data_IF_056143806500
#
_entry.id   IF_056143806500
#
_cell.length_a   1.000
_cell.length_b   1.000
_cell.length_c   1.000
_cell.angle_alpha   90.00
_cell.angle_beta   90.00
_cell.angle_gamma   90.00
#
_symmetry.space_group_name_H-M   'P 1'
#
loop_
_entity.id
_entity.type
_entity.pdbx_description
1 polymer ?
#
# COMPACT_ATOMS: atom_id res chain seq x y z
N UNK A 1 -1.06 15.37 -0.95
CA UNK A 1 -1.60 14.12 -0.15
C UNK A 1 -2.32 14.52 0.47
N UNK A 2 -1.61 15.25 1.75
CA UNK A 2 -1.95 15.92 3.04
C UNK A 2 -3.48 16.21 3.21
N UNK A 3 -3.79 17.05 2.54
CA UNK A 3 -5.36 17.78 2.09
C UNK A 3 -6.37 16.89 1.65
N UNK A 4 -6.15 15.54 0.94
CA UNK A 4 -6.85 14.54 0.97
C UNK A 4 -7.15 13.78 1.59
N UNK A 5 -6.51 13.19 2.33
CA UNK A 5 -6.62 12.40 3.70
C UNK A 5 -7.27 12.79 4.40
N UNK A 6 -7.24 13.91 5.09
CA UNK A 6 -7.96 15.28 5.69
C UNK A 6 -9.17 15.31 4.83
N UNK A 7 -9.30 15.76 3.87
CA UNK A 7 -11.07 16.29 3.20
C UNK A 7 -11.55 14.75 3.39
N UNK A 8 -11.12 13.46 3.45
CA UNK A 8 -11.61 11.90 3.44
C UNK A 8 -12.14 10.79 4.29
N UNK A 9 -11.60 12.21 5.79
CA UNK A 9 -11.23 11.80 7.41
C UNK A 9 -10.48 10.31 7.14
N UNK A 10 -9.45 10.43 6.02
CA UNK A 10 -8.33 8.85 6.64
C UNK A 10 -7.38 9.44 7.80
N UNK A 11 -6.88 10.78 7.67
CA UNK A 11 -6.25 11.45 8.31
C UNK A 11 -6.90 12.61 9.41
N UNK A 12 -6.67 12.77 10.68
CA UNK A 12 -7.42 13.28 11.61
C UNK A 12 -7.04 14.47 11.30
N UNK A 13 -8.65 15.75 11.78
CA UNK A 13 -8.30 16.79 11.16
C UNK A 13 -7.20 18.29 11.94
N UNK A 14 -6.34 17.40 12.87
CA UNK A 14 -5.69 18.18 13.30
C UNK A 14 -4.24 18.13 12.65
N UNK A 15 -4.37 16.83 11.46
CA UNK A 15 -3.06 16.69 10.59
C UNK A 15 -2.17 17.87 9.86
N UNK A 16 -1.44 18.16 9.95
CA UNK A 16 -0.74 19.46 9.37
C UNK A 16 -0.08 18.86 8.35
N UNK A 17 0.57 17.56 8.46
CA UNK A 17 1.44 17.36 6.88
C UNK A 17 2.42 16.09 7.71
N UNK A 18 4.07 15.76 6.54
CA UNK A 18 4.51 14.49 6.91
C UNK A 18 4.93 14.50 8.47
N UNK A 19 4.87 15.33 9.02
CA UNK A 19 5.14 15.19 10.09
C UNK A 19 4.33 13.86 11.37
N UNK A 20 2.82 14.03 10.55
CA UNK A 20 2.18 12.96 11.04
C UNK A 20 2.17 11.35 10.46
N UNK A 21 3.22 11.04 9.92
CA UNK A 21 4.09 9.64 9.12
C UNK A 21 3.69 8.93 10.06
N UNK A 22 4.75 9.32 11.01
CA UNK A 22 4.66 8.44 12.58
C UNK A 22 3.76 8.17 13.96
N UNK A 23 2.67 9.00 13.48
CA UNK A 23 1.89 8.90 14.65
C UNK A 23 0.65 8.80 13.76
N UNK A 24 0.14 8.43 12.29
CA UNK A 24 -1.17 7.82 11.88
C UNK A 24 -1.13 6.39 12.06
N UNK A 25 -0.01 5.27 12.32
CA UNK A 25 -0.19 3.93 12.53
C UNK A 25 -0.84 3.81 13.94
N UNK A 26 -0.42 4.09 14.64
CA UNK A 26 -1.07 4.35 16.28
C UNK A 26 -2.52 5.35 15.90
N UNK A 27 -2.75 6.21 15.55
CA UNK A 27 -3.85 7.01 15.78
C UNK A 27 -5.16 6.51 14.74
N UNK A 28 -4.89 5.73 13.79
CA UNK A 28 -5.98 5.56 12.70
C UNK A 28 -5.58 4.30 11.84
N UNK A 29 -4.13 3.39 12.20
CA UNK A 29 -4.06 2.10 12.03
C UNK A 29 -3.63 2.38 10.38
N UNK A 30 -3.20 3.81 9.49
CA UNK A 30 -2.49 3.91 8.55
C UNK A 30 -0.77 4.16 8.51
N UNK A 31 0.11 3.37 7.65
CA UNK A 31 1.16 3.97 7.72
C UNK A 31 1.36 4.24 6.25
N UNK A 32 3.11 5.01 6.13
CA UNK A 32 3.00 4.94 4.75
C UNK A 32 4.66 4.22 4.32
N UNK A 33 4.71 4.07 3.01
CA UNK A 33 6.04 3.52 2.45
C UNK A 33 6.03 3.98 1.15
N UNK A 34 7.23 3.91 0.57
CA UNK A 34 7.66 4.08 -0.80
C UNK A 34 7.69 2.24 -1.50
N UNK A 35 7.65 2.34 -2.89
CA UNK A 35 8.45 1.51 -3.64
C UNK A 35 9.32 1.65 -3.95
N UNK A 36 9.72 3.17 -4.43
CA UNK A 36 11.49 2.42 -4.31
C UNK A 36 11.52 3.90 -3.27
N UNK A 37 13.04 3.71 -2.49
CA UNK A 37 14.25 4.45 -1.70
C UNK A 37 14.84 5.16 -1.95
N UNK A 38 15.81 5.65 -1.47
CA UNK A 38 17.48 5.86 -1.68
C UNK A 38 17.64 6.43 -2.96
N UNK A 39 16.77 7.25 -3.87
CA UNK A 39 16.68 7.99 -4.81
C UNK A 39 15.97 9.11 -4.28
N UNK A 40 16.33 10.77 -4.77
CA UNK A 40 15.92 11.70 -4.89
C UNK A 40 15.28 11.71 -5.65
N UNK A 41 13.63 12.48 -5.64
CA UNK A 41 12.75 13.04 -6.52
C UNK A 41 11.46 12.29 -6.60
N UNK A 42 10.28 12.79 -7.08
CA UNK A 42 8.76 12.65 -7.22
C UNK A 42 8.29 12.26 -8.12
N UNK A 43 9.09 12.51 -9.31
CA UNK A 43 8.60 12.19 -10.88
C UNK A 43 8.96 10.88 -11.30
N UNK A 44 8.18 10.20 -11.12
CA UNK A 44 8.16 8.65 -11.46
C UNK A 44 8.46 8.58 -12.69
N UNK A 45 8.22 9.44 -14.15
CA UNK A 45 8.46 9.34 -15.48
C UNK A 45 10.04 9.78 -15.51
N UNK A 46 11.06 10.03 -14.59
CA UNK A 46 12.80 9.67 -14.68
C UNK A 46 13.25 8.33 -14.31
N UNK A 47 12.37 7.95 -13.96
CA UNK A 47 12.51 6.26 -13.51
C UNK A 47 12.43 5.22 -14.58
N UNK A 48 13.31 4.63 -15.50
CA UNK A 48 13.44 3.37 -16.08
C UNK A 48 12.90 2.00 -15.48
N UNK A 49 12.25 1.08 -16.50
CA UNK A 49 12.01 -0.10 -15.84
C UNK A 49 12.77 -0.77 -15.06
N UNK A 50 14.16 -0.83 -15.33
CA UNK A 50 14.86 -1.53 -14.53
C UNK A 50 15.46 -0.96 -13.20
N UNK A 51 15.18 0.18 -12.70
CA UNK A 51 15.14 0.94 -11.75
C UNK A 51 13.99 -0.28 -11.11
N UNK A 52 12.89 -0.23 -11.23
CA UNK A 52 11.66 -0.15 -10.66
C UNK A 52 11.77 -1.81 -10.63
N UNK A 53 12.53 -2.80 -11.45
CA UNK A 53 12.63 -4.02 -10.87
C UNK A 53 13.40 -4.16 -9.75
N UNK A 54 14.44 -3.48 -9.50
CA UNK A 54 15.00 -3.47 -8.15
C UNK A 54 14.38 -2.96 -6.58
N UNK A 55 13.97 -2.17 -7.05
CA UNK A 55 13.37 -1.54 -6.42
C UNK A 55 12.03 -2.21 -5.82
N UNK A 56 11.14 -3.30 -6.91
CA UNK A 56 10.25 -4.15 -6.44
C UNK A 56 10.72 -5.01 -5.39
N UNK A 57 11.82 -5.93 -5.42
CA UNK A 57 12.73 -6.59 -4.71
C UNK A 57 13.00 -5.86 -3.43
N UNK A 58 13.72 -4.92 -3.13
CA UNK A 58 13.72 -4.20 -2.13
C UNK A 58 12.36 -3.55 -0.84
N UNK A 59 11.23 -3.23 -2.25
CA UNK A 59 9.87 -3.34 -1.20
C UNK A 59 9.48 -4.33 -0.65
N UNK A 60 9.33 -5.50 -1.62
CA UNK A 60 8.90 -6.85 -1.13
C UNK A 60 9.52 -7.39 0.19
N UNK A 61 11.23 -7.13 0.40
CA UNK A 61 11.99 -7.47 1.32
C UNK A 61 11.09 -6.71 2.56
N UNK A 62 11.22 -5.48 2.40
CA UNK A 62 10.91 -4.49 3.52
C UNK A 62 9.42 -4.82 3.96
N UNK A 63 8.49 -4.97 3.28
CA UNK A 63 6.90 -5.58 3.57
C UNK A 63 7.17 -6.70 4.41
N UNK A 64 7.96 -7.51 3.93
CA UNK A 64 7.61 -8.99 4.44
C UNK A 64 8.08 -8.75 5.89
N UNK A 65 9.38 -8.18 6.29
CA UNK A 65 10.33 -7.21 7.38
C UNK A 65 9.08 -7.16 8.23
N UNK A 66 8.50 -5.60 7.81
CA UNK A 66 7.48 -5.21 8.33
C UNK A 66 6.49 -5.95 9.08
N UNK A 67 5.87 -7.07 7.92
CA UNK A 67 4.72 -8.20 8.54
C UNK A 67 5.36 -9.14 9.58
N UNK A 68 6.42 -9.36 9.28
CA UNK A 68 6.87 -9.81 10.78
C UNK A 68 7.09 -9.66 12.10
N UNK A 69 7.36 -7.79 11.73
CA UNK A 69 7.97 -7.50 13.11
C UNK A 69 6.25 -7.07 13.63
N UNK A 70 5.64 -6.57 12.91
CA UNK A 70 4.33 -6.74 13.22
C UNK A 70 3.44 -8.00 13.81
N UNK A 71 3.41 -8.83 13.32
CA UNK A 71 3.28 -10.17 13.87
C UNK A 71 3.89 -10.61 15.10
N UNK A 72 4.89 -10.50 15.37
CA UNK A 72 5.85 -10.17 16.73
C UNK A 72 5.24 -9.43 17.74
N UNK A 73 5.45 -7.80 17.52
CA UNK A 73 4.40 -7.12 17.98
C UNK A 73 3.00 -7.86 19.00
N UNK A 74 2.62 -8.28 18.25
CA UNK A 74 1.39 -8.83 18.87
C UNK A 74 1.09 -10.66 19.25
N UNK A 75 2.62 -11.22 19.62
CA UNK A 75 3.10 -12.27 20.18
C UNK A 75 2.76 -13.93 18.95
N UNK A 76 3.18 -12.97 17.62
CA UNK A 76 2.76 -14.34 16.26
C UNK A 76 4.15 -14.59 15.86
N UNK A 77 4.46 -15.69 15.61
CA UNK A 77 5.95 -15.88 14.37
C UNK A 77 5.52 -16.27 13.32
N UNK A 78 4.61 -16.21 12.55
CA UNK A 78 4.21 -16.67 11.39
C UNK A 78 4.40 -16.03 9.89
N UNK A 79 5.18 -14.60 10.39
CA UNK A 79 5.22 -13.19 9.54
C UNK A 79 4.25 -13.21 8.69
N UNK A 80 2.69 -12.77 8.97
CA UNK A 80 1.71 -12.70 8.01
C UNK A 80 0.93 -12.23 8.87
N UNK A 81 0.67 -12.67 10.04
CA UNK A 81 -0.76 -12.33 10.87
C UNK A 81 -0.54 -10.79 11.11
N UNK A 82 0.50 -10.13 10.93
CA UNK A 82 0.39 -8.33 11.13
C UNK A 82 0.40 -7.99 9.58
N UNK A 83 -0.31 -9.05 8.73
CA UNK A 83 -0.14 -8.13 7.56
C UNK A 83 -1.63 -6.91 7.47
N UNK A 84 -1.23 -5.73 6.62
CA UNK A 84 -2.47 -4.96 6.46
C UNK A 84 -3.44 -5.60 5.66
N UNK A 85 -4.69 -5.10 6.46
CA UNK A 85 -5.98 -5.29 5.86
C UNK A 85 -6.04 -4.39 4.09
N UNK A 86 -5.51 -3.40 3.65
CA UNK A 86 -5.55 -2.75 2.69
C UNK A 86 -4.13 -2.16 2.39
N UNK A 87 -3.45 -2.52 1.11
CA UNK A 87 -2.06 -1.76 0.62
C UNK A 87 -3.27 -0.88 -0.44
N UNK A 88 -3.32 0.97 -0.11
CA UNK A 88 -3.52 1.45 -1.51
C UNK A 88 -2.10 2.24 -1.91
N UNK A 89 -2.37 2.29 -3.45
CA UNK A 89 -1.37 2.96 -4.38
C UNK A 89 -1.51 4.51 -4.55
N UNK A 90 -1.03 5.25 -4.08
CA UNK A 90 -1.28 6.37 -4.29
C UNK A 90 -0.77 6.99 -5.71
N UNK A 91 -1.00 6.16 -6.71
CA UNK A 91 -0.96 6.64 -8.37
C UNK A 91 -0.73 5.22 -8.95
N UNK A 92 -1.01 5.59 -10.38
CA UNK A 92 -1.34 4.00 -11.17
C UNK A 92 0.27 3.70 -11.89
N UNK A 93 1.16 4.49 -12.11
CA UNK A 93 2.60 4.09 -12.21
C UNK A 93 3.36 3.36 -11.12
N UNK A 94 3.35 3.33 -9.96
CA UNK A 94 3.96 2.47 -9.23
C UNK A 94 3.37 0.98 -9.73
N UNK A 95 2.18 1.15 -9.07
CA UNK A 95 1.45 -0.54 -9.20
C UNK A 95 1.61 -0.63 -10.63
N UNK A 96 1.56 -0.03 -11.86
CA UNK A 96 1.61 -0.71 -13.32
C UNK A 96 3.15 -1.32 -13.58
N UNK A 97 4.23 -0.77 -12.91
CA UNK A 97 5.48 -0.98 -13.31
C UNK A 97 5.88 -2.28 -12.41
N UNK A 98 5.63 -2.56 -11.50
CA UNK A 98 5.52 -3.26 -10.42
C UNK A 98 4.72 -4.75 -10.68
N UNK A 99 3.13 -4.65 -11.37
CA UNK A 99 2.45 -5.53 -12.29
C UNK A 99 3.42 -5.90 -13.34
N UNK A 100 3.73 -5.10 -14.35
CA UNK A 100 4.56 -5.65 -15.50
C UNK A 100 6.03 -6.33 -15.23
N UNK A 101 6.53 -6.59 -14.07
CA UNK A 101 7.61 -6.55 -13.29
C UNK A 101 7.81 -8.13 -14.36
N UNK A 102 8.94 -8.36 -15.27
CA UNK A 102 9.32 -9.57 -15.99
C UNK A 102 8.62 -9.72 -16.70
N UNK A 103 7.10 -9.07 -17.35
CA UNK A 103 5.81 -9.25 -18.54
C UNK A 103 6.68 -8.67 -19.76
N UNK A 104 6.57 -9.08 -20.90
CA UNK A 104 7.15 -9.13 -22.09
C UNK A 104 6.29 -8.68 -23.27
N UNK A 105 5.91 -8.08 -24.26
CA UNK A 105 5.12 -8.05 -25.27
C UNK A 105 4.05 -8.08 -24.97
N UNK A 106 3.37 -8.78 -25.60
CA UNK A 106 1.82 -8.79 -25.45
C UNK A 106 1.63 -9.27 -24.29
N UNK A 107 2.46 -10.08 -23.27
CA UNK A 107 1.97 -10.57 -21.70
C UNK A 107 1.67 -8.73 -21.05
N UNK A 108 2.12 -7.80 -21.36
CA UNK A 108 1.91 -6.36 -20.51
C UNK A 108 0.69 -6.59 -20.41
N UNK A 109 0.29 -6.28 -19.36
CA UNK A 109 -0.89 -5.41 -18.83
C UNK A 109 -0.66 -3.57 -19.17
N UNK A 110 -1.65 -2.99 -20.19
CA UNK A 110 -1.62 -1.48 -20.80
C UNK A 110 -2.48 -0.62 -19.68
N UNK A 111 -3.06 -1.43 -19.04
CA UNK A 111 -4.35 -0.48 -18.38
C UNK A 111 -4.56 -1.03 -17.01
N UNK A 112 -4.44 -0.08 -15.98
CA UNK A 112 -5.07 -0.79 -14.90
C UNK A 112 -6.89 -0.18 -14.47
N UNK A 113 -7.49 0.06 -13.83
CA UNK A 113 -8.24 0.69 -12.98
C UNK A 113 -8.23 1.39 -12.09
N UNK A 114 -8.44 2.04 -11.59
CA UNK A 114 -8.63 3.23 -9.95
C UNK A 114 -9.37 2.10 -9.35
N UNK A 115 -9.15 1.86 -7.92
CA UNK A 115 -10.31 1.07 -7.20
C UNK A 115 -9.49 -0.29 -6.50
N UNK A 116 -10.45 -0.86 -6.46
CA UNK A 116 -10.00 -2.37 -5.88
C UNK A 116 -9.09 -3.57 -6.81
N UNK A 117 -7.95 -4.24 -7.07
CA UNK A 117 -7.90 -4.77 -8.03
C UNK A 117 -8.17 -6.18 -7.42
N UNK A 118 -8.21 -7.11 -8.64
CA UNK A 118 -8.45 -8.62 -8.60
C UNK A 118 -7.75 -9.24 -7.88
N UNK A 119 -7.57 -10.81 -7.93
CA UNK A 119 -6.55 -11.08 -7.42
C UNK A 119 -6.09 -11.94 -8.44
N UNK A 120 -5.99 -12.26 -10.26
CA UNK A 120 -5.23 -12.09 -11.06
C UNK A 120 -4.84 -10.73 -11.41
N UNK A 121 -4.82 -9.91 -11.09
CA UNK A 121 -3.94 -8.52 -11.47
C UNK A 121 -3.15 -7.99 -10.49
N UNK A 122 -2.84 -8.91 -9.44
CA UNK A 122 -1.75 -8.29 -8.61
C UNK A 122 -0.35 -8.54 -9.14
N UNK A 123 0.70 -7.73 -8.44
CA UNK A 123 1.78 -7.77 -9.21
C UNK A 123 2.31 -9.38 -8.70
N UNK A 124 3.37 -9.45 -9.76
CA UNK A 124 4.04 -11.17 -9.42
C UNK A 124 5.09 -10.93 -8.39
N UNK A 125 4.82 -12.39 -7.30
CA UNK A 125 5.27 -12.49 -6.34
C UNK A 125 4.72 -11.73 -4.72
N UNK A 126 3.66 -10.94 -5.47
CA UNK A 126 3.37 -10.31 -4.29
C UNK A 126 3.05 -10.68 -3.05
N UNK A 127 4.03 -9.81 -1.91
CA UNK A 127 4.19 -10.39 -0.67
C UNK A 127 3.09 -10.51 0.57
N UNK A 128 2.03 -9.47 0.46
CA UNK A 128 0.67 -9.61 1.00
C UNK A 128 0.37 -11.11 1.24
N UNK A 129 -0.46 -11.62 2.21
CA UNK A 129 -1.57 -12.70 1.99
C UNK A 129 -2.68 -12.80 1.48
N UNK A 130 -3.48 -13.02 0.83
CA UNK A 130 -4.66 -13.29 0.02
C UNK A 130 -5.84 -12.44 0.73
N UNK A 131 -5.63 -12.22 2.05
CA UNK A 131 -6.58 -11.13 2.65
C UNK A 131 -6.47 -9.97 2.96
N UNK A 132 -5.49 -9.45 2.15
CA UNK A 132 -4.93 -8.12 2.00
C UNK A 132 -5.67 -7.51 0.11
N UNK A 133 -6.13 -7.13 0.71
CA UNK A 133 -6.88 -5.87 -0.45
C UNK A 133 -5.89 -4.99 -1.03
N UNK A 134 -5.90 -4.93 -2.23
CA UNK A 134 -5.22 -3.80 -2.71
C UNK A 134 -5.52 -3.15 -3.69
N UNK A 135 -5.23 -1.81 -3.72
CA UNK A 135 -6.44 -0.51 -4.09
C UNK A 135 -5.63 -0.14 -4.28
N UNK A 136 -6.05 0.80 -5.98
CA UNK A 136 -5.45 1.83 -6.83
C UNK A 136 -5.95 3.05 -6.95
N UNK A 137 -5.57 4.20 -6.04
CA UNK A 137 -5.73 5.58 -6.31
C UNK A 137 -5.23 6.22 -7.66
N UNK A 138 -5.66 7.32 -7.99
CA UNK A 138 -5.24 8.49 -8.65
C UNK A 138 -4.00 9.13 -8.04
N UNK A 139 -3.13 9.45 -9.02
CA UNK A 139 -2.02 10.37 -8.17
C UNK A 139 -2.48 11.44 -7.66
N UNK A 140 -1.75 11.97 -6.31
CA UNK A 140 -1.69 13.01 -5.35
C UNK A 140 -1.26 13.77 -5.90
N UNK A 141 -0.38 14.40 -7.03
CA UNK A 141 0.40 14.93 -7.84
C UNK A 141 0.03 16.18 -8.87
N UNK A 142 -0.17 17.15 -8.09
CA UNK A 142 -1.14 18.25 -9.11
C UNK A 142 -0.33 18.53 -10.96
N UNK A 143 0.46 18.04 -11.10
CA UNK A 143 1.21 17.31 -11.91
C UNK A 143 0.09 16.76 -13.33
N UNK A 144 -0.82 16.24 -12.63
CA UNK A 144 -1.77 15.00 -13.38
C UNK A 144 -3.09 16.11 -14.03
N UNK A 145 -3.51 16.18 -15.31
CA UNK A 145 -4.31 16.59 -15.55
C UNK A 145 -5.82 16.20 -14.89
N UNK A 146 -6.01 16.47 -13.81
CA UNK A 146 -7.56 16.06 -13.43
C UNK A 146 -8.01 16.96 -12.48
N UNK A 147 -9.30 17.25 -12.29
CA UNK A 147 -10.12 17.95 -11.61
C UNK A 147 -9.91 17.69 -9.73
N UNK A 148 -10.51 18.43 -8.85
CA UNK A 148 -10.34 18.84 -8.13
C UNK A 148 -11.20 16.99 -7.35
N UNK A 149 -12.48 17.02 -8.01
CA UNK A 149 -13.33 15.96 -7.80
C UNK A 149 -12.95 14.81 -8.15
N UNK A 150 -12.20 14.32 -9.55
CA UNK A 150 -11.63 12.95 -10.08
C UNK A 150 -10.72 12.48 -8.81
N UNK A 151 -10.10 13.71 -8.44
CA UNK A 151 -8.93 13.66 -7.62
C UNK A 151 -9.17 12.38 -6.05
N UNK A 152 -10.33 13.41 -5.17
CA UNK A 152 -10.47 13.04 -3.96
C UNK A 152 -11.29 11.91 -4.31
N UNK A 153 -12.61 11.51 -5.00
CA UNK A 153 -13.48 9.82 -5.21
C UNK A 153 -13.00 8.66 -4.99
N UNK A 154 -11.29 8.85 -5.45
CA UNK A 154 -10.76 7.16 -5.27
C UNK A 154 -10.36 6.91 -3.54
N UNK A 155 -9.95 8.36 -3.25
CA UNK A 155 -9.59 8.57 -1.50
C UNK A 155 -11.26 8.24 -0.56
N UNK A 156 -12.58 8.46 -1.32
CA UNK A 156 -13.56 8.75 -0.70
C UNK A 156 -13.80 7.32 -0.94
N UNK A 157 -13.63 6.37 -1.68
CA UNK A 157 -13.73 5.06 -2.03
C UNK A 157 -12.99 4.22 -0.80
N UNK A 158 -11.63 4.27 -0.79
CA UNK A 158 -10.40 3.99 -0.09
C UNK A 158 -11.34 4.58 1.63
N UNK A 159 -11.47 5.84 1.65
CA UNK A 159 -11.86 6.08 3.35
C UNK A 159 -12.91 5.21 4.00
N UNK A 160 -14.08 4.88 2.68
CA UNK A 160 -15.05 4.19 2.82
C UNK A 160 -14.72 2.62 3.20
N UNK A 161 -13.61 2.10 2.40
CA UNK A 161 -13.35 0.69 2.69
C UNK A 161 -12.18 0.98 4.33
N UNK A 162 -11.91 1.58 4.30
CA UNK A 162 -11.03 2.01 5.48
C UNK A 162 -11.80 1.93 6.66
N UNK A 163 -12.77 2.44 6.71
CA UNK A 163 -14.00 3.08 7.97
C UNK A 163 -14.92 1.15 8.38
N UNK A 164 -14.85 0.30 7.25
CA UNK A 164 -14.98 -1.02 7.20
C UNK A 164 -13.99 -1.81 8.35
N UNK A 165 -12.83 -1.45 8.08
CA UNK A 165 -11.58 -2.24 8.52
C UNK A 165 -11.98 -1.64 10.61
N UNK A 166 -11.81 -2.25 11.47
CA UNK A 166 -11.71 -2.16 12.88
C UNK A 166 -10.24 -1.49 13.16
N UNK A 167 -10.16 -0.51 13.88
CA UNK A 167 -9.05 -0.13 14.52
C UNK A 167 -9.07 0.53 15.97
N UNK A 168 -8.30 -0.58 16.82
CA UNK A 168 -7.69 -1.58 16.64
C UNK A 168 -7.69 -2.41 16.06
N UNK A 169 -7.55 -3.52 15.55
CA UNK A 169 -7.30 -4.71 14.37
C UNK A 169 -7.99 -5.95 15.61
N UNK A 170 -9.33 -6.33 15.42
CA UNK A 170 -9.54 -7.00 16.87
C UNK A 170 -9.89 -8.60 16.03
N UNK A 171 -9.62 -8.91 14.68
CA UNK A 171 -9.57 -9.74 13.61
C UNK A 171 -8.24 -9.84 12.99
N UNK A 172 -7.19 -10.12 13.81
CA UNK A 172 -5.76 -10.83 13.76
C UNK A 172 -6.23 -12.08 13.80
N UNK A 173 -5.55 -12.93 12.77
CA UNK A 173 -5.66 -14.59 12.90
C UNK A 173 -4.83 -14.93 14.10
N UNK A 174 -4.80 -15.39 15.14
CA UNK A 174 -4.02 -16.17 15.84
C UNK A 174 -3.58 -16.99 15.91
N UNK A 175 -3.00 -17.15 14.76
CA UNK A 175 -1.84 -17.94 14.40
C UNK A 175 -1.27 -18.59 15.37
N UNK A 176 -2.26 -19.88 15.95
CA UNK A 176 -1.42 -20.82 17.22
C UNK A 176 -0.15 -20.83 17.34
N UNK A 177 0.56 -20.37 17.90
CA UNK A 177 1.90 -20.51 18.69
C UNK A 177 2.48 -21.69 18.39
N UNK A 178 3.49 -22.28 17.27
CA UNK A 178 3.71 -23.62 17.17
C UNK A 178 3.96 -23.99 18.34
N UNK A 179 3.64 -24.63 18.75
CA UNK A 179 3.98 -25.50 20.47
C UNK A 179 5.26 -25.93 19.84
N UNK A 180 6.24 -25.67 20.82
CA UNK A 180 7.64 -25.91 20.76
C UNK A 180 7.76 -27.29 20.87
N UNK A 181 8.44 -28.01 19.85
CA UNK A 181 8.61 -29.62 19.69
C UNK A 181 9.32 -29.70 20.78
N UNK A 182 8.91 -30.67 21.74
CA UNK A 182 9.90 -31.06 22.94
C UNK A 182 10.99 -32.01 22.57
#
# INVERSE_FOLDING_TARGET
MWRLLKQTGIAPPETTGPEADDTMPHSVGVGFTDVGTGHPGTKSSDFPTQVFLRWREDFYERMRAHMRAASESIGCSCGSCGAPALVAFSGKRHYMELLNAGRRGKSKIPKVEIGVQPANLLPPGWPFPASTQVIVCCSTSGASPMTAAERLAPYQDLASKLAGVPWPRADLPRCKVKEAAG
#
